data_IF_629503152384
#
_entry.id   IF_629503152384
#
_cell.length_a   1.000
_cell.length_b   1.000
_cell.length_c   1.000
_cell.angle_alpha   90.00
_cell.angle_beta   90.00
_cell.angle_gamma   90.00
#
_symmetry.space_group_name_H-M   'P 1'
#
loop_
_entity.id
_entity.type
_entity.pdbx_description
1 polymer ?
#
# COMPACT_ATOMS: atom_id res chain seq x y z
N UNK A 1 9.27 -9.91 -14.78
CA UNK A 1 9.59 -9.09 -13.39
C UNK A 1 9.15 -9.28 -12.49
N UNK A 2 9.54 -9.32 -10.88
CA UNK A 2 9.32 -9.25 -10.13
C UNK A 2 8.89 -7.76 -9.63
N UNK A 3 7.67 -7.72 -8.84
CA UNK A 3 7.04 -6.53 -8.07
C UNK A 3 7.74 -5.92 -7.11
N UNK A 4 8.66 -5.08 -7.29
CA UNK A 4 9.22 -4.31 -6.07
C UNK A 4 8.38 -3.81 -5.33
N UNK A 5 7.73 -4.46 -4.64
CA UNK A 5 6.60 -3.48 -3.32
C UNK A 5 6.41 -5.45 -2.89
N UNK A 6 6.51 -5.22 -1.24
CA UNK A 6 6.20 -6.06 -0.16
C UNK A 6 5.08 -5.89 0.61
N UNK A 7 4.02 -6.25 1.02
CA UNK A 7 3.21 -6.15 1.96
C UNK A 7 2.63 -6.93 3.33
N UNK A 8 2.86 -6.97 4.57
CA UNK A 8 2.99 -7.69 5.61
C UNK A 8 2.05 -7.36 6.34
N UNK A 9 0.77 -7.89 6.80
CA UNK A 9 0.21 -7.72 7.70
C UNK A 9 0.51 -7.99 9.51
N UNK A 10 0.89 -7.43 10.40
CA UNK A 10 1.27 -7.62 11.65
C UNK A 10 -0.15 -6.78 12.42
N UNK A 11 -0.86 -7.87 13.48
CA UNK A 11 -1.75 -6.56 14.58
C UNK A 11 -2.74 -5.99 13.56
N UNK A 12 -2.51 -4.60 13.75
CA UNK A 12 -3.21 -3.74 12.97
C UNK A 12 -2.59 -2.78 12.37
N UNK A 13 -1.70 -2.92 11.55
CA UNK A 13 -0.61 -2.34 10.60
C UNK A 13 -0.62 -3.09 9.80
N UNK A 14 -0.02 -2.67 8.73
CA UNK A 14 0.23 -3.25 7.28
C UNK A 14 1.58 -2.40 6.95
N UNK A 15 2.60 -3.24 6.79
CA UNK A 15 3.97 -2.30 6.62
C UNK A 15 4.57 -2.89 5.10
N UNK A 16 4.69 -2.25 4.46
CA UNK A 16 4.88 -1.80 3.12
C UNK A 16 6.48 -1.64 3.27
N UNK A 17 6.84 -2.54 1.90
CA UNK A 17 8.17 -2.31 1.92
C UNK A 17 8.59 -1.93 0.41
N UNK A 18 9.39 -1.60 -0.01
CA UNK A 18 9.87 -1.42 -1.29
C UNK A 18 11.48 -1.65 -1.59
N UNK A 19 11.65 -2.90 -2.10
CA UNK A 19 12.99 -3.26 -2.60
C UNK A 19 13.50 -2.78 -3.20
N UNK A 20 13.09 -1.90 -3.94
CA UNK A 20 13.92 -1.30 -5.00
C UNK A 20 13.80 0.41 -5.21
N UNK A 21 14.17 1.16 -4.59
CA UNK A 21 13.78 2.44 -5.23
C UNK A 21 12.63 2.50 -6.84
N UNK A 22 11.62 3.13 -6.15
CA UNK A 22 10.79 3.66 -7.14
C UNK A 22 10.49 4.82 -7.67
N UNK A 23 10.67 5.96 -7.15
CA UNK A 23 10.45 7.60 -6.96
C UNK A 23 9.24 7.77 -6.74
N UNK A 24 8.99 8.87 -7.31
CA UNK A 24 7.03 9.28 -6.42
C UNK A 24 6.30 8.09 -6.34
N UNK A 25 5.28 7.66 -5.28
CA UNK A 25 4.58 6.62 -5.46
C UNK A 25 3.13 7.21 -4.58
N UNK A 26 2.52 6.98 -5.41
CA UNK A 26 0.64 7.41 -4.99
C UNK A 26 0.26 6.42 -4.35
N UNK A 27 -0.34 6.31 -3.12
CA UNK A 27 -0.71 5.18 -2.30
C UNK A 27 -2.28 5.53 -2.36
N UNK A 28 -2.98 4.73 -2.21
CA UNK A 28 -4.71 4.43 -1.82
C UNK A 28 -5.17 2.94 -1.22
N UNK A 29 -6.06 2.95 -0.37
CA UNK A 29 -6.70 1.75 0.23
C UNK A 29 -8.41 2.30 -0.24
N UNK A 30 -8.86 1.06 -1.27
CA UNK A 30 -10.29 1.30 -0.96
C UNK A 30 -10.83 0.50 -0.35
N UNK A 31 -12.20 0.27 0.17
CA UNK A 31 -13.46 -0.42 0.09
C UNK A 31 -14.03 -1.41 -0.34
N UNK A 32 -14.14 -2.45 0.06
CA UNK A 32 -15.60 -3.21 -0.98
C UNK A 32 -15.99 -2.48 -1.66
N UNK A 33 -16.65 -1.35 -1.58
CA UNK A 33 -17.86 -0.37 -1.91
C UNK A 33 -16.81 0.73 -3.06
N UNK A 34 -15.63 0.52 -2.83
CA UNK A 34 -14.57 1.19 -3.83
C UNK A 34 -14.52 2.93 -3.80
N UNK A 35 -15.06 3.09 -2.18
CA UNK A 35 -14.10 4.00 -1.23
C UNK A 35 -13.49 4.39 -0.98
N UNK A 36 -12.24 5.82 -1.13
CA UNK A 36 -11.04 5.55 -0.72
C UNK A 36 -11.32 5.75 0.67
N UNK A 37 -10.34 5.15 1.61
CA UNK A 37 -10.18 5.22 3.09
C UNK A 37 -8.92 5.51 3.63
N UNK A 38 -8.25 5.88 2.46
CA UNK A 38 -6.55 6.21 2.82
C UNK A 38 -5.88 6.86 1.56
N UNK A 39 -5.35 7.57 1.62
CA UNK A 39 -4.52 8.28 0.62
C UNK A 39 -2.81 8.23 1.42
N UNK A 40 -1.65 8.64 0.66
CA UNK A 40 -0.37 9.14 0.86
C UNK A 40 0.47 9.32 -0.37
N UNK A 41 1.40 10.16 -0.37
CA UNK A 41 2.32 10.25 -1.34
C UNK A 41 3.77 10.13 -0.72
N UNK A 42 4.65 9.77 -1.48
CA UNK A 42 6.07 9.18 -0.80
C UNK A 42 6.69 9.39 -2.17
N UNK A 43 8.11 9.33 -1.66
CA UNK A 43 9.48 9.46 -2.17
C UNK A 43 10.54 8.23 -1.85
N UNK A 44 10.28 7.53 -2.92
CA UNK A 44 11.04 5.87 -2.26
C UNK A 44 12.22 6.18 -3.14
N UNK A 45 12.90 6.62 -2.44
CA UNK A 45 14.55 6.37 -2.97
C UNK A 45 15.91 5.74 -2.20
N UNK A 46 15.29 4.58 -1.37
CA UNK A 46 16.06 4.13 -0.70
C UNK A 46 15.83 2.22 -1.35
N UNK A 47 16.93 1.01 -0.93
CA UNK A 47 16.22 0.25 -1.03
C UNK A 47 15.54 -0.14 0.13
N UNK A 48 14.62 -1.08 0.48
CA UNK A 48 14.19 -1.80 1.61
C UNK A 48 13.46 -0.76 2.28
N UNK A 49 12.82 0.23 1.70
CA UNK A 49 12.37 1.90 2.03
C UNK A 49 11.08 1.23 2.88
N UNK A 50 10.37 1.57 4.05
CA UNK A 50 9.51 0.93 4.69
C UNK A 50 8.13 2.06 4.51
N UNK A 51 6.64 1.75 5.33
CA UNK A 51 5.56 2.51 5.47
C UNK A 51 4.68 1.82 5.95
N UNK A 52 4.39 2.04 7.64
CA UNK A 52 3.92 1.43 8.21
C UNK A 52 2.58 2.38 7.41
N UNK A 53 1.19 1.63 7.47
CA UNK A 53 -0.32 2.06 7.77
C UNK A 53 -0.98 1.69 8.80
N UNK A 54 -1.55 2.27 9.67
CA UNK A 54 -2.70 1.70 10.60
C UNK A 54 -4.11 1.42 10.36
N UNK A 55 -4.50 0.18 10.19
CA UNK A 55 -5.54 -0.01 9.99
C UNK A 55 -6.55 0.08 11.06
N UNK A 56 -6.39 -0.07 11.79
CA UNK A 56 -6.87 0.14 13.51
C UNK A 56 -8.38 0.65 13.50
N UNK A 57 -8.60 1.66 12.86
CA UNK A 57 -10.10 2.14 12.59
C UNK A 57 -10.84 1.59 11.61
N UNK A 58 -10.38 1.01 10.94
CA UNK A 58 -11.05 0.15 9.67
C UNK A 58 -11.74 -0.68 9.93
N UNK A 59 -13.24 -0.92 9.07
CA UNK A 59 -13.98 -1.92 9.50
C UNK A 59 -13.92 -3.39 8.88
N UNK A 60 -14.38 -4.39 9.43
CA UNK A 60 -14.12 -5.67 8.96
C UNK A 60 -14.62 -5.98 7.75
N UNK A 61 -13.55 -6.11 6.40
CA UNK A 61 -13.69 -6.26 5.57
C UNK A 61 -13.11 -6.78 4.21
N UNK A 62 -12.88 -6.81 2.64
CA UNK A 62 -11.88 -6.63 2.30
C UNK A 62 -11.74 -4.82 1.60
N UNK A 63 -10.50 -5.17 1.20
CA UNK A 63 -9.57 -3.89 1.05
C UNK A 63 -8.45 -3.83 0.11
N UNK A 64 -8.86 -3.20 -0.87
CA UNK A 64 -7.61 -3.34 -1.93
C UNK A 64 -6.52 -2.07 -1.86
N UNK A 65 -5.41 -1.95 -1.76
CA UNK A 65 -4.19 -1.06 -1.49
C UNK A 65 -3.95 -0.94 -2.68
N UNK A 66 -3.75 0.24 -3.45
CA UNK A 66 -2.89 0.37 -5.16
C UNK A 66 -1.57 1.33 -4.43
N UNK A 67 -0.80 1.27 -5.58
CA UNK A 67 0.66 1.89 -5.53
C UNK A 67 0.47 2.62 -7.15
N UNK A 68 0.48 3.52 -7.66
CA UNK A 68 0.85 4.19 -8.39
C UNK A 68 2.01 5.08 -8.55
N UNK A 69 2.53 5.03 -9.74
CA UNK A 69 4.38 6.14 -9.37
C UNK A 69 3.91 6.87 -10.71
N UNK A 70 4.90 8.25 -11.05
CA UNK A 70 5.18 8.76 -12.16
C UNK A 70 5.11 8.47 -13.39
N UNK A 71 5.72 6.81 -13.75
CA UNK A 71 6.06 6.38 -15.08
C UNK A 71 4.59 5.33 -15.06
N UNK A 72 3.85 5.74 -14.70
CA UNK A 72 2.36 5.33 -15.45
C UNK A 72 2.42 3.45 -14.83
N UNK A 73 3.17 3.35 -13.49
CA UNK A 73 3.37 2.34 -12.67
C UNK A 73 1.92 1.84 -12.10
N UNK A 74 1.69 0.49 -12.09
CA UNK A 74 0.62 0.62 -11.19
C UNK A 74 0.68 -1.23 -10.61
N UNK A 75 0.46 -1.21 -9.40
CA UNK A 75 0.11 -2.15 -8.63
C UNK A 75 -0.73 -2.33 -7.66
N UNK A 76 -1.61 -2.75 -7.46
CA UNK A 76 -2.13 -3.42 -6.68
C UNK A 76 -2.39 -4.67 -5.58
N UNK A 77 -2.82 -4.88 -4.53
CA UNK A 77 -2.33 -6.08 -3.41
C UNK A 77 -4.38 -5.68 -2.63
N UNK A 78 -4.84 -7.32 -1.89
CA UNK A 78 -5.96 -7.14 -2.14
C UNK A 78 -5.36 -7.79 0.21
N UNK A 79 -6.36 -7.19 1.18
CA UNK A 79 -6.16 -8.04 2.49
C UNK A 79 -7.38 -8.22 3.00
N UNK A 80 -7.56 -8.70 3.89
CA UNK A 80 -8.56 -8.46 4.61
C UNK A 80 -8.70 -8.67 5.88
N UNK A 81 -9.43 -7.13 6.40
CA UNK A 81 -9.75 -7.08 8.03
C UNK A 81 -11.30 -8.46 8.90
N UNK A 82 -10.53 -8.84 9.48
CA UNK A 82 -11.22 -9.85 10.52
C UNK A 82 -12.25 -9.24 11.33
#
# INVERSE_FOLDING_TARGET
PEVPISATFEGNVLYVEFTTPVGNVDIAIKDATQNVVYTSSMDVTAFGQQVAISVENYQAGTYIIEFRNSKDGYVYGEFTLM
#
